data_IF_962638256294
#
_entry.id   IF_962638256294
#
_cell.length_a   1.000
_cell.length_b   1.000
_cell.length_c   1.000
_cell.angle_alpha   90.00
_cell.angle_beta   90.00
_cell.angle_gamma   90.00
#
_symmetry.space_group_name_H-M   'P 1'
#
loop_
_entity.id
_entity.type
_entity.pdbx_description
1 polymer ?
#
# COMPACT_ATOMS: atom_id res chain seq x y z
N UNK A 1 2.03 20.64 2.07
CA UNK A 1 3.52 19.71 1.87
C UNK A 1 3.05 19.25 3.69
N UNK A 2 3.53 17.80 3.94
CA UNK A 2 2.82 17.05 4.87
C UNK A 2 4.18 16.62 5.01
N UNK A 3 4.96 16.53 6.10
CA UNK A 3 6.30 16.30 6.16
C UNK A 3 6.46 14.67 7.21
N UNK A 4 7.41 14.40 6.75
CA UNK A 4 8.14 12.45 6.60
C UNK A 4 7.59 11.74 8.26
N UNK A 5 7.66 12.70 9.31
CA UNK A 5 6.97 12.06 10.51
C UNK A 5 5.00 12.00 10.62
N UNK A 6 4.63 12.93 10.14
CA UNK A 6 3.35 13.05 10.30
C UNK A 6 2.04 12.53 9.31
N UNK A 7 2.62 11.39 8.38
CA UNK A 7 1.49 10.81 7.91
C UNK A 7 0.64 9.71 8.30
N UNK A 8 -0.28 9.52 8.50
CA UNK A 8 -1.51 8.77 8.92
C UNK A 8 -1.06 7.68 8.17
N UNK A 9 -1.24 6.13 8.74
CA UNK A 9 -1.66 4.98 8.29
C UNK A 9 -2.64 4.55 7.25
N UNK A 10 -4.04 5.94 7.27
CA UNK A 10 -4.71 6.19 6.53
C UNK A 10 -4.59 6.92 5.06
N UNK A 11 -3.31 7.49 5.35
CA UNK A 11 -2.78 8.52 4.34
C UNK A 11 -2.41 8.31 3.11
N UNK A 12 -1.44 7.06 4.38
CA UNK A 12 -1.01 6.27 3.57
C UNK A 12 -1.29 5.05 2.52
N UNK A 13 -2.64 4.86 2.56
CA UNK A 13 -2.92 3.60 2.27
C UNK A 13 -3.95 4.61 1.22
N UNK A 14 -4.39 5.88 1.65
CA UNK A 14 -5.17 6.34 0.10
C UNK A 14 -4.31 6.69 -0.83
N UNK A 15 -3.22 7.16 -0.41
CA UNK A 15 -1.96 7.61 -1.35
C UNK A 15 -1.33 6.37 -2.59
N UNK A 16 -1.43 5.67 -1.73
CA UNK A 16 -1.60 3.87 -2.80
C UNK A 16 -3.42 3.77 -3.65
N UNK A 17 -4.02 4.14 -3.36
CA UNK A 17 -5.53 3.96 -3.82
C UNK A 17 -5.16 4.66 -4.78
N UNK A 18 -5.06 6.49 -4.87
CA UNK A 18 -5.04 6.98 -5.91
C UNK A 18 -3.65 6.46 -7.40
N UNK A 19 -2.69 6.36 -6.44
CA UNK A 19 -1.98 5.81 -7.48
C UNK A 19 -2.24 4.32 -8.36
N UNK A 20 -3.23 3.42 -7.44
CA UNK A 20 -4.03 2.30 -8.88
C UNK A 20 -5.32 3.03 -9.00
N UNK A 21 -5.71 3.99 -8.48
CA UNK A 21 -7.08 4.58 -9.00
C UNK A 21 -6.19 5.57 -10.96
N UNK A 22 -4.87 5.60 -11.15
CA UNK A 22 -4.20 6.27 -12.15
C UNK A 22 -4.22 8.22 -11.50
N UNK A 23 -5.39 8.42 -10.64
CA UNK A 23 -5.02 9.97 -9.95
C UNK A 23 -3.36 10.53 -9.73
N UNK A 24 -2.72 9.66 -9.43
CA UNK A 24 -1.35 9.60 -9.29
C UNK A 24 -0.23 8.98 -9.94
N UNK A 25 1.27 9.14 -10.49
CA UNK A 25 1.63 8.54 -11.04
C UNK A 25 2.95 7.91 -10.34
N UNK A 26 3.21 8.69 -9.05
CA UNK A 26 3.94 8.27 -7.99
C UNK A 26 3.39 7.83 -6.82
N UNK A 27 3.99 7.06 -5.76
CA UNK A 27 3.80 6.90 -4.64
C UNK A 27 4.96 6.99 -3.47
N UNK A 28 5.12 7.53 -2.98
CA UNK A 28 6.32 7.13 -2.18
C UNK A 28 7.43 7.33 -2.93
N UNK A 29 7.93 8.10 -3.84
CA UNK A 29 9.00 7.94 -4.82
C UNK A 29 9.35 6.39 -5.83
N UNK A 30 8.16 5.69 -5.56
CA UNK A 30 7.79 4.81 -6.53
C UNK A 30 6.61 4.49 -7.77
N UNK A 31 6.58 4.08 -8.62
CA UNK A 31 6.04 4.43 -9.83
C UNK A 31 4.51 3.03 -9.62
N UNK A 32 3.28 3.06 -10.31
CA UNK A 32 2.54 2.11 -9.74
C UNK A 32 3.25 0.66 -10.32
N UNK A 33 4.39 0.48 -11.31
CA UNK A 33 4.54 -0.92 -11.53
C UNK A 33 5.20 -1.27 -10.61
N UNK A 34 6.64 -0.62 -9.64
CA UNK A 34 6.78 -0.77 -8.76
C UNK A 34 6.42 -1.36 -7.27
N UNK A 35 4.65 -0.74 -7.48
CA UNK A 35 4.00 -0.83 -6.01
C UNK A 35 3.65 -2.41 -6.13
N UNK A 36 2.98 -2.31 -7.43
CA UNK A 36 2.27 -3.79 -8.22
C UNK A 36 3.48 -4.88 -7.76
N UNK A 37 4.41 -5.13 -8.06
CA UNK A 37 5.13 -5.51 -7.58
C UNK A 37 5.75 -5.98 -6.58
N UNK A 38 5.81 -4.99 -5.11
CA UNK A 38 6.15 -5.33 -4.02
C UNK A 38 4.51 -6.03 -3.44
N UNK A 39 3.31 -5.33 -3.63
CA UNK A 39 2.06 -6.35 -3.47
C UNK A 39 1.66 -7.96 -3.77
N UNK A 40 2.64 -8.31 -5.04
CA UNK A 40 2.53 -9.33 -5.29
C UNK A 40 3.95 -9.82 -4.41
N UNK A 41 4.36 -9.50 -4.13
CA UNK A 41 5.37 -10.34 -3.05
C UNK A 41 5.33 -10.46 -1.67
N UNK A 42 4.61 -9.63 -1.53
CA UNK A 42 3.37 -10.06 -0.47
C UNK A 42 2.91 -10.60 -0.21
N UNK A 43 2.36 -12.05 -1.54
CA UNK A 43 1.87 -13.22 -1.58
C UNK A 43 0.34 -13.41 -2.59
N UNK A 44 0.77 -14.24 -3.80
CA UNK A 44 -0.28 -14.39 -4.53
C UNK A 44 -1.61 -15.10 -4.28
N UNK A 45 -1.28 -15.35 -3.26
CA UNK A 45 -2.67 -16.72 -2.29
C UNK A 45 -3.60 -15.36 -1.28
N UNK A 46 -2.53 -14.50 -0.80
CA UNK A 46 -3.45 -13.26 0.21
C UNK A 46 -4.36 -12.24 -0.87
N UNK A 47 -3.59 -12.25 -2.31
CA UNK A 47 -4.08 -11.32 -2.89
C UNK A 47 -5.36 -12.03 -3.49
N UNK A 48 -5.63 -13.36 -4.09
CA UNK A 48 -6.24 -14.13 -4.40
C UNK A 48 -7.48 -14.40 -3.48
N UNK A 49 -7.18 -14.40 -2.45
CA UNK A 49 -8.62 -14.74 -1.11
C UNK A 49 -8.85 -13.33 -0.90
N UNK A 50 -8.42 -12.22 -0.81
CA UNK A 50 -9.08 -11.10 -0.78
C UNK A 50 -9.90 -10.77 -2.04
N UNK A 51 -9.32 -10.21 -3.12
CA UNK A 51 -10.12 -10.46 -4.66
C UNK A 51 -11.01 -11.40 -5.07
N UNK A 52 -11.20 -12.46 -4.60
CA UNK A 52 -12.09 -13.28 -5.22
C UNK A 52 -13.10 -13.39 -4.08
N UNK A 53 -13.03 -12.72 -2.72
CA UNK A 53 -13.84 -12.30 -1.51
C UNK A 53 -14.80 -11.18 -2.21
N UNK A 54 -13.92 -10.27 -2.39
CA UNK A 54 -14.94 -9.28 -2.82
C UNK A 54 -15.41 -8.85 -4.40
N UNK A 55 -14.94 -10.13 -5.03
CA UNK A 55 -15.90 -10.03 -6.48
C UNK A 55 -16.87 -11.19 -6.19
N UNK A 56 -17.07 -11.83 -5.06
CA UNK A 56 -18.17 -12.88 -5.23
C UNK A 56 -19.11 -11.99 -4.03
N UNK A 57 -20.35 -12.72 -3.60
CA UNK A 57 -21.47 -12.55 -3.20
C UNK A 57 -21.70 -13.50 -1.98
N UNK A 58 -20.32 -13.14 -1.54
CA UNK A 58 -20.01 -14.25 0.00
C UNK A 58 -19.75 -13.43 1.15
N UNK A 59 -20.48 -13.76 2.02
CA UNK A 59 -19.95 -12.67 3.40
C UNK A 59 -18.57 -13.03 3.63
N UNK A 60 -17.74 -11.75 3.85
CA UNK A 60 -16.50 -11.86 3.66
C UNK A 60 -16.26 -13.06 5.22
N UNK A 61 -15.27 -14.02 5.01
CA UNK A 61 -14.80 -14.79 6.75
C UNK A 61 -13.77 -14.16 7.01
N UNK A 62 -13.70 -14.34 8.47
CA UNK A 62 -13.00 -13.78 9.19
C UNK A 62 -11.18 -13.98 8.74
N UNK A 63 -10.97 -15.01 7.86
CA UNK A 63 -9.51 -15.36 7.60
C UNK A 63 -9.17 -14.23 6.41
N UNK A 64 -10.09 -13.80 5.58
CA UNK A 64 -9.90 -12.60 4.68
C UNK A 64 -9.91 -11.12 4.89
N UNK A 65 -10.69 -10.82 6.49
CA UNK A 65 -10.70 -9.57 7.24
C UNK A 65 -9.10 -9.80 7.61
N UNK A 66 -8.67 -10.78 8.48
CA UNK A 66 -7.17 -11.01 8.75
C UNK A 66 -5.76 -10.71 7.83
N UNK A 67 -6.77 -11.35 6.56
CA UNK A 67 -5.54 -11.54 5.73
C UNK A 67 -5.47 -9.78 5.09
N UNK A 68 -6.34 -9.19 4.89
CA UNK A 68 -6.76 -7.70 4.41
C UNK A 68 -5.59 -6.71 5.52
N UNK A 69 -5.95 -6.92 6.74
CA UNK A 69 -5.01 -6.33 7.91
C UNK A 69 -3.40 -6.57 7.69
N UNK A 70 -3.08 -8.08 7.72
CA UNK A 70 -1.61 -8.04 6.90
C UNK A 70 -1.14 -7.45 6.01
N UNK A 71 -1.45 -7.68 5.08
CA UNK A 71 -1.11 -6.49 3.72
C UNK A 71 -1.19 -5.30 4.21
N UNK A 72 -2.45 -4.63 4.23
CA UNK A 72 -2.19 -3.46 4.71
C UNK A 72 -1.22 -2.91 5.95
N UNK A 73 -0.55 -3.87 6.71
CA UNK A 73 0.61 -3.60 7.98
C UNK A 73 1.72 -3.54 7.12
N UNK A 74 1.91 -4.76 6.07
CA UNK A 74 2.88 -4.70 5.18
C UNK A 74 3.14 -3.64 4.35
N UNK A 75 2.15 -3.02 3.84
CA UNK A 75 2.26 -1.68 2.58
C UNK A 75 2.11 -0.56 3.48
N UNK A 76 2.24 -0.32 4.59
CA UNK A 76 2.55 0.95 5.84
C UNK A 76 4.01 0.45 5.80
N UNK A 77 4.14 -0.61 6.26
CA UNK A 77 5.47 -0.93 6.61
C UNK A 77 6.63 -0.36 5.51
N UNK A 78 6.29 -0.68 3.99
CA UNK A 78 6.81 -0.79 3.36
C UNK A 78 7.15 0.87 2.72
N UNK A 79 5.94 1.70 2.47
CA UNK A 79 6.23 3.01 2.14
C UNK A 79 7.04 3.57 3.62
N UNK A 80 6.59 3.56 4.82
CA UNK A 80 7.39 3.90 6.11
C UNK A 80 8.95 3.64 5.68
N UNK A 81 9.24 3.20 5.18
CA UNK A 81 10.69 2.63 4.84
C UNK A 81 11.60 3.23 3.17
N UNK A 82 10.42 3.14 2.68
CA UNK A 82 10.60 4.16 1.38
C UNK A 82 11.05 5.52 1.85
N UNK A 83 10.36 6.08 3.03
CA UNK A 83 9.93 7.38 2.76
C UNK A 83 11.31 7.80 4.12
N UNK A 84 11.91 6.81 4.99
CA UNK A 84 12.99 7.01 5.84
C UNK A 84 14.05 6.65 4.88
N UNK A 85 14.35 6.28 4.04
CA UNK A 85 15.37 6.11 2.91
C UNK A 85 15.70 7.45 2.54
N UNK A 86 14.11 7.85 1.48
CA UNK A 86 14.27 9.08 1.41
C UNK A 86 14.62 10.38 1.85
N UNK A 87 14.22 10.18 3.37
CA UNK A 87 14.69 11.16 4.21
C UNK A 87 16.23 11.41 4.65
N UNK A 88 16.94 9.78 4.71
CA UNK A 88 18.48 9.73 5.26
C UNK A 88 19.32 10.42 3.83
N UNK A 89 18.60 10.48 2.38
CA UNK A 89 19.08 10.97 1.45
C UNK A 89 19.08 11.96 1.10
N UNK A 90 18.29 12.90 2.33
CA UNK A 90 17.90 14.24 1.36
C UNK A 90 16.91 14.50 0.28
N UNK A 91 16.39 13.53 -0.01
CA UNK A 91 15.19 13.47 -0.60
C UNK A 91 13.73 14.19 -0.17
N UNK A 92 13.12 14.90 -0.99
CA UNK A 92 11.33 14.94 -0.84
C UNK A 92 10.76 13.85 -1.33
N UNK A 93 10.03 13.03 -0.86
CA UNK A 93 9.02 12.31 -1.10
C UNK A 93 7.71 12.91 -0.96
N UNK A 94 6.93 12.58 -2.04
CA UNK A 94 5.64 13.22 -2.39
C UNK A 94 4.44 11.56 -1.79
N UNK A 95 3.32 12.25 -1.09
CA UNK A 95 2.31 11.13 -0.94
C UNK A 95 1.45 11.10 -2.67
#
# INVERSE_FOLDING_TARGET
MLHYPELTDQQIIDALYELFAGEADIAFGQDREWWADAIIDGGHDALCRIALTALSTTPVPEYVIQTQRELRADLIGIARLLMGKAHAEGREIHA
#
